data_IF_689631567002
#
_entry.id   IF_689631567002
#
_cell.length_a   1.000
_cell.length_b   1.000
_cell.length_c   1.000
_cell.angle_alpha   90.00
_cell.angle_beta   90.00
_cell.angle_gamma   90.00
#
_symmetry.space_group_name_H-M   'P 1'
#
loop_
_entity.id
_entity.type
_entity.pdbx_description
1 polymer ?
#
# COMPACT_ATOMS: atom_id res chain seq x y z
N UNK A 1 17.69 -25.79 -16.94
CA UNK A 1 16.86 -26.60 -16.61
C UNK A 1 15.92 -25.65 -15.99
N UNK A 2 14.46 -26.64 -15.72
CA UNK A 2 13.72 -25.42 -15.21
C UNK A 2 13.54 -25.27 -13.93
N UNK A 3 12.82 -24.38 -13.53
CA UNK A 3 12.81 -24.10 -11.89
C UNK A 3 11.36 -23.40 -12.12
N UNK A 4 10.27 -23.36 -10.50
CA UNK A 4 9.69 -22.82 -10.00
C UNK A 4 10.06 -21.16 -9.34
N UNK A 5 9.66 -20.11 -10.08
CA UNK A 5 9.83 -19.02 -9.02
C UNK A 5 8.20 -18.62 -8.77
N UNK A 6 8.24 -18.29 -7.16
CA UNK A 6 7.37 -18.53 -6.20
C UNK A 6 7.93 -17.34 -5.55
N UNK A 7 6.63 -15.51 -5.94
CA UNK A 7 7.30 -14.40 -5.48
C UNK A 7 6.39 -14.03 -4.75
N UNK A 8 6.35 -12.73 -3.66
CA UNK A 8 5.26 -12.50 -3.19
C UNK A 8 5.64 -11.31 -2.04
N UNK A 9 4.61 -10.76 -2.32
CA UNK A 9 4.70 -9.19 -1.40
C UNK A 9 4.14 -9.22 0.01
N UNK A 10 3.98 -8.83 0.79
CA UNK A 10 3.25 -8.32 1.96
C UNK A 10 3.67 -7.04 3.02
N UNK A 11 3.39 -6.70 3.73
CA UNK A 11 2.12 -7.55 4.67
C UNK A 11 0.76 -7.43 3.67
N UNK A 12 -0.10 -7.99 3.48
CA UNK A 12 -1.67 -7.87 2.76
C UNK A 12 -2.17 -7.20 3.48
N UNK A 13 -3.07 -8.06 4.88
CA UNK A 13 -4.39 -7.84 5.36
C UNK A 13 -4.35 -6.64 6.39
N UNK A 14 -2.73 -6.43 6.81
CA UNK A 14 -2.20 -5.17 7.61
C UNK A 14 -2.45 -3.94 6.81
N UNK A 15 -1.68 -4.31 5.74
CA UNK A 15 -1.55 -3.29 4.40
C UNK A 15 -2.99 -2.71 4.01
N UNK A 16 -3.85 -3.90 3.74
CA UNK A 16 -5.30 -3.11 2.87
C UNK A 16 -6.28 -2.24 4.01
N UNK A 17 -6.38 -3.39 5.14
CA UNK A 17 -7.20 -2.88 6.33
C UNK A 17 -6.94 -1.61 6.92
N UNK A 18 -5.82 -1.23 6.84
CA UNK A 18 -5.74 0.13 7.34
C UNK A 18 -5.73 1.36 6.49
N UNK A 19 -7.29 1.40 6.44
CA UNK A 19 -7.72 2.37 5.62
C UNK A 19 -8.88 2.95 6.13
N UNK A 20 -9.13 4.30 6.32
CA UNK A 20 -9.83 4.93 6.92
C UNK A 20 -11.09 5.79 6.04
N UNK A 21 -10.64 5.23 4.89
CA UNK A 21 -11.78 6.22 3.43
C UNK A 21 -12.06 4.93 2.62
N UNK A 22 -12.72 4.70 1.70
CA UNK A 22 -13.04 3.76 0.83
C UNK A 22 -11.98 3.43 -0.11
N UNK A 23 -11.30 5.09 -0.74
CA UNK A 23 -10.42 4.96 -1.42
C UNK A 23 -8.80 4.80 -0.99
N UNK A 24 -8.79 4.34 0.30
CA UNK A 24 -7.14 4.05 0.72
C UNK A 24 -7.54 2.23 0.79
N UNK A 25 -8.58 2.04 0.32
CA UNK A 25 -8.70 0.44 0.50
C UNK A 25 -8.55 0.18 -0.95
N UNK A 26 -9.21 0.90 -1.59
CA UNK A 26 -8.73 0.93 -3.10
C UNK A 26 -7.61 1.23 -3.29
N UNK A 27 -6.77 2.28 -3.14
CA UNK A 27 -5.45 2.30 -3.09
C UNK A 27 -4.39 1.24 -2.79
N UNK A 28 -4.79 1.07 -1.32
CA UNK A 28 -3.72 -0.62 -1.24
C UNK A 28 -3.78 -1.80 -2.06
N UNK A 29 -5.04 -1.86 -2.53
CA UNK A 29 -5.49 -3.27 -3.63
C UNK A 29 -4.31 -3.05 -4.60
N UNK A 30 -4.74 -1.39 -5.55
CA UNK A 30 -4.11 -1.30 -6.46
C UNK A 30 -2.57 -0.87 -6.38
N UNK A 31 -2.12 -0.46 -5.91
CA UNK A 31 -0.63 -0.48 -5.37
C UNK A 31 0.03 -1.55 -5.21
N UNK A 32 -0.48 -2.66 -4.69
CA UNK A 32 -0.14 -3.91 -4.76
C UNK A 32 0.08 -4.69 -5.96
N UNK A 33 -1.12 -4.78 -6.45
CA UNK A 33 -1.10 -4.85 -7.69
C UNK A 33 -0.08 -4.32 -8.91
N UNK A 34 0.18 -2.93 -8.94
CA UNK A 34 1.57 -2.34 -9.64
C UNK A 34 2.79 -2.94 -9.14
N UNK A 35 2.60 -2.88 -7.71
CA UNK A 35 4.16 -3.63 -7.36
C UNK A 35 4.74 -5.30 -7.87
N UNK A 36 3.49 -5.96 -7.79
CA UNK A 36 3.92 -7.40 -8.93
C UNK A 36 3.09 -7.10 -10.15
N UNK A 37 2.60 -6.74 -10.84
CA UNK A 37 3.02 -6.04 -12.22
C UNK A 37 4.69 -6.04 -12.59
N UNK A 38 4.97 -4.90 -11.68
CA UNK A 38 6.49 -4.54 -11.65
C UNK A 38 7.68 -5.29 -11.39
N UNK A 39 7.24 -6.42 -10.22
CA UNK A 39 8.21 -7.55 -9.99
C UNK A 39 8.07 -8.35 -11.42
N UNK A 40 6.77 -8.89 -12.08
CA UNK A 40 6.91 -9.71 -13.27
C UNK A 40 7.84 -8.93 -14.30
N UNK A 41 7.18 -8.15 -14.88
CA UNK A 41 8.20 -7.02 -15.87
C UNK A 41 9.61 -7.06 -15.86
N UNK A 42 10.16 -6.72 -14.26
CA UNK A 42 11.59 -6.93 -14.27
C UNK A 42 12.29 -8.66 -14.39
N UNK A 43 11.40 -9.45 -13.86
CA UNK A 43 11.49 -10.46 -13.97
C UNK A 43 11.78 -11.39 -15.03
N UNK A 44 11.27 -11.07 -16.03
CA UNK A 44 11.21 -10.91 -17.43
C UNK A 44 12.65 -10.79 -17.88
N UNK A 45 12.72 -9.75 -17.91
CA UNK A 45 14.06 -8.89 -17.89
C UNK A 45 15.66 -9.15 -17.07
N UNK A 46 15.30 -10.42 -16.34
CA UNK A 46 16.63 -10.42 -15.81
C UNK A 46 17.99 -10.54 -16.76
N UNK A 47 19.24 -10.46 -16.68
CA UNK A 47 19.86 -11.05 -17.96
C UNK A 47 20.14 -12.47 -17.48
N UNK A 48 20.09 -13.52 -16.36
CA UNK A 48 20.26 -14.87 -16.32
C UNK A 48 19.04 -15.61 -16.82
N UNK A 49 17.57 -15.12 -17.38
CA UNK A 49 16.63 -15.30 -17.77
C UNK A 49 16.82 -15.75 -19.11
N UNK A 50 16.54 -17.17 -19.59
CA UNK A 50 16.60 -17.61 -20.72
C UNK A 50 14.54 -17.50 -20.76
N UNK A 51 14.16 -17.90 -20.34
CA UNK A 51 12.21 -17.65 -20.61
C UNK A 51 11.31 -18.31 -19.42
N UNK A 52 10.39 -17.41 -19.13
CA UNK A 52 10.04 -17.43 -17.84
C UNK A 52 8.68 -17.31 -18.47
N UNK A 53 7.50 -18.23 -18.28
CA UNK A 53 6.16 -18.16 -17.97
C UNK A 53 5.18 -18.00 -16.74
N UNK A 54 4.30 -17.41 -17.17
CA UNK A 54 3.08 -17.10 -15.74
C UNK A 54 2.57 -18.67 -15.31
N UNK A 55 2.50 -18.97 -14.36
CA UNK A 55 1.55 -20.13 -14.08
C UNK A 55 0.42 -19.46 -13.48
N UNK A 56 0.27 -18.96 -12.46
CA UNK A 56 -0.41 -17.93 -11.92
C UNK A 56 0.10 -16.61 -11.53
N UNK A 57 -0.65 -15.43 -11.17
CA UNK A 57 -2.03 -15.18 -11.73
C UNK A 57 -2.00 -14.96 -13.64
N UNK A 58 -2.97 -14.72 -14.15
CA UNK A 58 -3.04 -14.12 -15.05
C UNK A 58 -2.34 -12.72 -15.33
N UNK A 59 -1.63 -12.07 -15.74
CA UNK A 59 -1.18 -10.64 -15.93
C UNK A 59 -1.90 -9.77 -17.22
N UNK A 60 -2.77 -10.89 -17.70
CA UNK A 60 -3.73 -9.67 -17.91
C UNK A 60 -4.79 -8.59 -17.87
N UNK A 61 -5.40 -9.13 -16.54
CA UNK A 61 -5.96 -8.80 -16.03
C UNK A 61 -5.93 -7.13 -15.30
N UNK A 62 -7.15 -6.43 -15.23
CA UNK A 62 -7.10 -5.60 -13.86
C UNK A 62 -6.27 -5.67 -12.15
N UNK A 63 -7.16 -6.89 -11.91
CA UNK A 63 -6.27 -6.61 -10.52
C UNK A 63 -5.04 -8.18 -10.42
N UNK A 64 -4.13 -7.96 -9.70
CA UNK A 64 -3.17 -8.88 -9.71
C UNK A 64 -3.34 -8.71 -8.02
N UNK A 65 -3.08 -10.77 -7.27
CA UNK A 65 -3.05 -10.46 -6.55
C UNK A 65 -1.80 -10.48 -5.58
N UNK A 66 -1.01 -10.56 -4.84
CA UNK A 66 0.00 -10.20 -3.78
C UNK A 66 1.12 -11.06 -4.30
N UNK A 67 1.26 -12.03 -5.47
CA UNK A 67 2.15 -12.99 -5.42
C UNK A 67 1.49 -13.81 -7.03
N UNK A 68 2.98 -14.17 -7.14
CA UNK A 68 2.77 -14.76 -8.87
C UNK A 68 3.85 -15.77 -8.43
N UNK A 69 3.57 -16.88 -9.40
CA UNK A 69 4.20 -18.76 -9.87
C UNK A 69 4.61 -18.57 -10.46
N UNK A 70 5.91 -18.88 -11.31
CA UNK A 70 6.46 -18.78 -13.27
C UNK A 70 7.29 -19.75 -13.12
N UNK A 71 7.13 -20.77 -14.06
CA UNK A 71 8.12 -21.49 -14.59
C UNK A 71 9.05 -20.76 -15.21
N UNK A 72 10.28 -20.80 -14.61
CA UNK A 72 11.91 -20.01 -15.58
C UNK A 72 12.91 -21.44 -15.82
N UNK A 73 13.40 -20.65 -16.85
CA UNK A 73 14.54 -20.89 -17.54
C UNK A 73 15.99 -20.66 -17.26
N UNK A 74 17.10 -21.12 -16.81
CA UNK A 74 18.23 -19.78 -16.57
C UNK A 74 19.72 -20.81 -17.32
N UNK A 75 20.49 -19.84 -17.75
CA UNK A 75 21.73 -20.24 -18.38
C UNK A 75 22.74 -21.31 -17.13
N UNK A 76 22.59 -20.39 -16.35
CA UNK A 76 23.27 -21.22 -15.20
C UNK A 76 22.85 -21.29 -13.94
N UNK A 77 22.18 -21.76 -13.34
CA UNK A 77 21.59 -22.41 -11.80
C UNK A 77 22.29 -21.26 -11.12
N UNK A 78 23.66 -21.36 -10.73
CA UNK A 78 24.33 -20.53 -9.73
C UNK A 78 23.51 -19.00 -9.80
N UNK A 79 23.07 -18.69 -10.74
CA UNK A 79 22.25 -17.03 -11.22
C UNK A 79 20.55 -16.94 -10.98
N UNK A 80 20.01 -18.25 -10.03
CA UNK A 80 18.84 -17.95 -9.63
C UNK A 80 18.66 -17.12 -8.93
N UNK A 81 19.67 -16.95 -7.25
CA UNK A 81 19.39 -16.02 -6.49
C UNK A 81 19.38 -14.61 -6.92
N UNK A 82 20.25 -14.51 -8.36
CA UNK A 82 20.42 -12.73 -8.91
C UNK A 82 18.49 -12.40 -9.72
N UNK A 83 17.83 -13.38 -9.68
CA UNK A 83 16.54 -12.95 -10.38
C UNK A 83 15.54 -12.84 -9.01
N UNK A 84 15.84 -13.25 -8.00
CA UNK A 84 14.88 -13.19 -6.68
C UNK A 84 15.61 -11.60 -6.22
N UNK A 85 16.69 -11.86 -6.19
CA UNK A 85 17.25 -10.39 -5.46
C UNK A 85 16.78 -9.14 -6.03
N UNK A 86 17.40 -9.26 -7.75
CA UNK A 86 17.41 -7.92 -8.66
C UNK A 86 15.35 -7.98 -8.83
N UNK A 87 14.67 -8.60 -8.68
CA UNK A 87 13.15 -8.70 -8.81
C UNK A 87 12.78 -7.97 -7.34
N UNK A 88 13.16 -8.42 -6.20
CA UNK A 88 12.78 -7.93 -4.83
C UNK A 88 13.55 -6.08 -4.91
N UNK A 89 14.99 -6.32 -5.63
CA UNK A 89 14.95 -4.55 -5.28
C UNK A 89 14.27 -3.68 -6.22
N UNK A 90 14.09 -3.87 -7.52
CA UNK A 90 13.30 -3.49 -8.19
C UNK A 90 11.60 -3.04 -7.80
N UNK A 91 10.79 -3.78 -6.92
CA UNK A 91 9.46 -4.05 -6.40
C UNK A 91 9.63 -2.40 -5.28
N UNK A 92 11.19 -2.51 -4.39
CA UNK A 92 11.47 -1.75 -3.11
C UNK A 92 11.27 -0.65 -3.77
N UNK A 93 12.42 -0.27 -5.09
CA UNK A 93 12.52 1.36 -5.44
C UNK A 93 11.74 1.69 -6.47
N UNK A 94 10.30 0.61 -6.73
CA UNK A 94 9.40 1.42 -7.43
C UNK A 94 8.37 1.75 -6.31
N UNK A 95 8.29 1.66 -5.16
CA UNK A 95 7.49 1.92 -4.10
C UNK A 95 8.17 3.14 -3.61
N UNK A 96 9.22 3.23 -3.58
CA UNK A 96 10.25 4.48 -2.93
C UNK A 96 9.82 5.21 -3.89
N UNK A 97 9.74 5.12 -5.28
CA UNK A 97 10.12 6.33 -6.57
C UNK A 97 8.56 6.73 -6.28
N UNK A 98 7.23 5.81 -6.39
CA UNK A 98 6.17 6.47 -6.01
C UNK A 98 5.94 7.31 -5.00
N UNK A 99 6.15 6.72 -3.52
CA UNK A 99 6.27 7.44 -2.56
C UNK A 99 6.50 8.63 -2.88
N UNK A 100 7.98 8.84 -3.35
CA UNK A 100 9.19 9.89 -3.18
C UNK A 100 8.36 11.33 -4.35
N UNK A 101 7.78 10.91 -5.22
CA UNK A 101 7.33 11.46 -6.48
C UNK A 101 5.86 12.02 -5.75
N UNK A 102 5.16 11.48 -4.90
CA UNK A 102 4.02 11.83 -4.19
C UNK A 102 4.16 13.38 -3.10
N UNK A 103 5.31 13.14 -2.33
CA UNK A 103 5.77 14.48 -1.29
C UNK A 103 6.57 15.40 -2.47
N UNK A 104 7.30 15.13 -3.38
CA UNK A 104 7.58 16.21 -4.40
C UNK A 104 6.23 16.83 -4.81
N UNK A 105 5.21 16.27 -5.00
CA UNK A 105 4.15 17.00 -5.53
C UNK A 105 3.78 17.94 -4.67
N UNK A 106 3.36 17.08 -3.55
CA UNK A 106 2.33 17.86 -2.30
C UNK A 106 3.13 18.51 -0.96
N UNK A 107 4.16 18.07 -0.54
CA UNK A 107 4.59 18.70 0.29
C UNK A 107 5.62 19.65 -0.24
N UNK A 108 5.50 21.35 -0.04
CA UNK A 108 6.43 22.27 -0.71
C UNK A 108 7.68 22.78 0.79
N UNK A 109 8.63 22.79 0.18
CA UNK A 109 9.77 23.30 1.12
C UNK A 109 10.31 22.37 2.60
N UNK A 110 10.06 21.07 2.52
CA UNK A 110 10.14 19.88 3.30
C UNK A 110 11.69 20.81 4.07
N UNK A 111 11.34 20.42 5.78
CA UNK A 111 12.74 20.66 6.16
C UNK A 111 13.15 19.68 7.34
N UNK A 112 14.60 20.10 7.73
CA UNK A 112 15.04 18.93 8.63
C UNK A 112 15.15 17.57 8.25
N UNK A 113 14.72 16.70 9.00
CA UNK A 113 14.98 15.33 8.75
C UNK A 113 13.53 14.53 8.04
N UNK A 114 12.52 15.42 7.62
CA UNK A 114 11.65 14.60 6.90
C UNK A 114 11.57 13.76 6.13
N UNK A 115 12.47 14.16 4.77
CA UNK A 115 12.75 12.81 3.85
C UNK A 115 13.39 11.93 4.34
N UNK A 116 14.07 11.99 4.95
CA UNK A 116 15.03 10.93 5.56
C UNK A 116 14.02 9.35 6.24
N UNK A 117 13.34 10.38 6.83
CA UNK A 117 12.60 9.62 7.74
C UNK A 117 11.27 9.19 7.11
N UNK A 118 10.72 10.18 5.93
CA UNK A 118 9.62 9.34 4.92
C UNK A 118 10.34 8.14 4.44
N UNK A 119 11.27 8.04 3.25
CA UNK A 119 12.07 7.38 3.17
C UNK A 119 12.31 5.99 3.88
N UNK A 120 12.82 6.11 5.18
CA UNK A 120 13.22 5.22 5.56
C UNK A 120 11.46 4.35 6.17
N UNK A 121 10.50 5.17 6.64
CA UNK A 121 9.32 4.21 6.92
C UNK A 121 8.67 3.69 5.71
N UNK A 122 9.01 4.31 4.39
CA UNK A 122 8.76 3.17 3.03
C UNK A 122 9.11 1.72 2.93
N UNK A 123 10.78 2.29 2.89
CA UNK A 123 11.90 1.01 2.94
C UNK A 123 11.48 0.25 4.10
N UNK A 124 11.14 0.10 5.52
CA UNK A 124 10.95 -0.85 6.31
C UNK A 124 9.36 -1.27 6.44
N UNK A 125 8.99 -1.16 5.12
CA UNK A 125 7.43 -1.38 5.49
C UNK A 125 7.03 -2.66 4.46
N UNK A 126 7.85 -3.04 3.33
CA UNK A 126 7.37 -4.21 2.32
C UNK A 126 7.97 -5.31 2.92
N UNK A 127 7.24 -6.06 3.25
CA UNK A 127 8.16 -7.77 3.06
C UNK A 127 7.66 -8.14 1.65
N UNK A 128 8.87 -8.41 1.01
CA UNK A 128 9.19 -8.88 -0.47
C UNK A 128 10.01 -10.33 0.22
N UNK A 129 9.09 -11.91 0.21
CA UNK A 129 9.80 -13.03 -0.11
C UNK A 129 9.51 -13.92 -1.45
N UNK A 130 10.66 -14.74 -1.45
CA UNK A 130 10.05 -16.09 -2.67
C UNK A 130 11.20 -16.81 -2.66
N UNK A 131 11.06 -17.94 -3.69
CA UNK A 131 11.73 -19.36 -3.99
C UNK A 131 11.75 -19.25 -5.18
N UNK A 132 13.07 -20.03 -5.43
CA UNK A 132 13.59 -20.45 -6.78
C UNK A 132 13.68 -22.22 -6.58
N UNK A 133 12.52 -23.24 -7.11
CA UNK A 133 13.22 -24.38 -6.77
C UNK A 133 13.12 -25.05 -8.27
N UNK A 134 13.70 -26.20 -8.17
CA UNK A 134 14.16 -27.06 -9.33
C UNK A 134 12.57 -27.47 -9.74
N UNK A 135 12.55 -27.57 -10.95
CA UNK A 135 10.82 -28.46 -11.63
C UNK A 135 11.55 -29.97 -12.07
N UNK A 136 10.90 -30.64 -11.16
CA UNK A 136 11.11 -31.71 -11.32
C UNK A 136 9.86 -32.78 -12.36
N UNK A 137 10.04 -33.74 -12.95
CA UNK A 137 9.00 -34.83 -13.58
C UNK A 137 7.37 -34.80 -12.74
N UNK A 138 7.52 -34.81 -11.63
CA UNK A 138 6.30 -34.18 -10.94
C UNK A 138 5.85 -33.21 -10.24
N UNK A 139 5.09 -32.54 -10.77
CA UNK A 139 5.01 -31.00 -11.45
C UNK A 139 4.65 -30.55 -9.16
N UNK A 140 3.16 -31.69 -8.95
CA UNK A 140 2.62 -31.53 -7.62
C UNK A 140 3.63 -31.59 -6.88
N UNK A 141 4.76 -32.31 -6.66
CA UNK A 141 5.61 -32.47 -5.71
C UNK A 141 6.53 -31.15 -5.86
N UNK A 142 6.96 -30.88 -6.82
CA UNK A 142 8.04 -29.15 -6.67
C UNK A 142 6.70 -28.03 -6.36
N UNK A 143 5.69 -27.87 -7.02
CA UNK A 143 5.00 -27.09 -6.14
C UNK A 143 4.05 -27.23 -5.09
N UNK A 144 4.29 -28.16 -3.96
CA UNK A 144 4.19 -27.96 -2.57
C UNK A 144 5.30 -28.16 -2.33
N UNK A 145 6.31 -28.51 -2.42
CA UNK A 145 7.78 -28.32 -2.21
C UNK A 145 7.83 -26.43 -2.19
N UNK A 146 7.87 -26.13 -3.17
CA UNK A 146 7.79 -24.62 -3.40
C UNK A 146 7.12 -23.81 -2.16
N UNK A 147 5.62 -23.91 -1.97
CA UNK A 147 4.83 -23.29 -1.17
C UNK A 147 5.34 -23.60 0.67
N UNK A 148 5.56 -25.19 0.63
CA UNK A 148 6.57 -25.49 2.08
C UNK A 148 7.53 -24.37 2.35
N UNK A 149 8.89 -24.10 1.60
CA UNK A 149 9.81 -23.43 1.48
C UNK A 149 9.48 -22.07 1.97
N UNK A 150 8.56 -21.50 1.08
CA UNK A 150 8.31 -20.38 1.04
C UNK A 150 7.79 -19.82 2.70
N UNK A 151 6.81 -21.00 3.04
CA UNK A 151 6.46 -20.92 4.61
C UNK A 151 7.22 -20.63 5.34
N UNK A 152 8.63 -21.81 5.26
CA UNK A 152 9.80 -21.51 5.95
C UNK A 152 10.84 -20.00 6.31
N UNK A 153 10.54 -19.66 4.74
CA UNK A 153 11.76 -18.59 4.80
C UNK A 153 10.52 -17.24 5.27
N UNK A 154 9.44 -16.83 5.34
CA UNK A 154 8.49 -16.15 5.94
C UNK A 154 8.32 -16.42 7.79
N UNK A 155 8.24 -17.73 8.23
CA UNK A 155 8.94 -18.02 9.23
C UNK A 155 9.94 -18.15 10.02
N UNK A 156 11.19 -17.47 9.26
CA UNK A 156 12.62 -17.02 9.27
C UNK A 156 12.45 -15.39 9.76
N UNK A 157 11.58 -15.04 9.41
CA UNK A 157 11.71 -13.26 9.37
C UNK A 157 12.15 -12.51 10.36
N UNK A 158 13.39 -11.54 10.73
CA UNK A 158 13.59 -10.73 11.15
C UNK A 158 12.56 -9.70 11.81
N UNK A 159 12.21 -9.42 13.06
CA UNK A 159 11.70 -8.52 13.65
C UNK A 159 12.75 -7.71 13.77
N UNK A 160 12.83 -6.10 12.86
CA UNK A 160 13.05 -4.93 12.99
C UNK A 160 12.53 -4.30 14.50
N UNK A 161 13.43 -3.40 15.48
CA UNK A 161 12.67 -2.93 16.50
C UNK A 161 12.63 -1.59 15.86
N UNK A 162 11.95 -0.52 15.84
CA UNK A 162 11.62 0.64 15.30
C UNK A 162 12.47 1.78 16.07
N UNK A 163 13.25 1.99 15.31
CA UNK A 163 14.21 3.37 15.80
C UNK A 163 13.84 4.00 17.33
N UNK A 164 14.17 4.30 18.24
CA UNK A 164 14.00 4.93 19.32
C UNK A 164 13.03 6.55 19.72
N UNK A 165 13.36 7.12 18.24
CA UNK A 165 12.69 8.39 18.28
C UNK A 165 11.19 8.13 17.50
N UNK A 166 11.29 6.65 17.19
CA UNK A 166 9.60 6.53 16.70
C UNK A 166 8.42 6.68 18.15
N UNK A 167 8.72 8.06 18.13
CA UNK A 167 8.02 8.37 19.80
C UNK A 167 6.78 9.49 19.82
N UNK A 168 6.56 9.76 18.46
CA UNK A 168 5.62 11.08 18.34
C UNK A 168 4.40 10.63 18.41
N UNK A 169 3.53 11.47 17.79
CA UNK A 169 2.07 11.13 17.43
C UNK A 169 1.97 10.34 16.61
N UNK A 170 1.34 9.30 16.51
CA UNK A 170 1.32 7.88 15.70
C UNK A 170 -0.08 8.26 14.49
N UNK A 171 0.49 7.32 13.23
CA UNK A 171 -0.81 7.45 12.15
C UNK A 171 -2.08 7.66 12.63
N UNK A 172 -3.04 8.69 12.23
CA UNK A 172 -4.77 7.96 12.40
C UNK A 172 -5.27 7.18 11.31
N UNK A 173 -4.18 6.58 10.64
CA UNK A 173 -4.66 5.86 10.15
C UNK A 173 -4.60 4.24 10.32
N UNK A 174 -2.97 3.99 10.60
CA UNK A 174 -2.12 2.69 10.68
C UNK A 174 -1.86 2.39 12.31
N UNK A 175 -2.03 3.79 13.10
CA UNK A 175 -1.18 3.84 14.20
C UNK A 175 0.13 2.88 14.63
N UNK A 176 0.63 2.23 13.71
CA UNK A 176 2.21 2.05 13.99
C UNK A 176 3.11 2.88 14.28
N UNK A 177 3.03 3.58 13.08
CA UNK A 177 4.38 4.73 12.93
C UNK A 177 4.70 6.29 13.04
N UNK A 178 5.17 6.83 13.05
CA UNK A 178 5.22 8.38 13.27
C UNK A 178 4.57 9.11 12.22
N UNK A 179 3.37 9.77 12.56
CA UNK A 179 2.72 10.87 11.64
C UNK A 179 3.54 11.77 11.26
N UNK A 180 4.16 11.72 9.47
CA UNK A 180 4.69 12.40 9.23
C UNK A 180 4.25 13.96 8.30
N UNK A 181 2.95 13.58 7.97
CA UNK A 181 2.28 14.58 7.25
C UNK A 181 0.99 14.61 8.08
N UNK A 182 0.56 16.14 7.69
CA UNK A 182 -0.44 16.71 8.45
C UNK A 182 -1.30 17.64 7.39
N UNK A 183 -2.68 18.01 7.22
CA UNK A 183 -3.19 18.93 7.02
C UNK A 183 -2.73 20.17 7.75
N UNK A 184 -2.68 20.21 8.78
CA UNK A 184 -2.00 21.77 9.16
C UNK A 184 -1.89 20.92 10.98
N UNK A 185 -0.38 21.46 11.13
CA UNK A 185 0.49 21.26 12.10
C UNK A 185 -0.51 21.59 13.56
N UNK A 186 -0.83 20.45 14.84
CA UNK A 186 -1.41 21.03 15.55
C UNK A 186 -1.11 21.75 16.95
N UNK A 187 -1.30 22.92 16.64
CA UNK A 187 -0.67 23.97 17.90
C UNK A 187 -1.77 24.12 19.20
N UNK A 188 -0.50 24.21 20.08
CA UNK A 188 -0.72 24.85 21.28
C UNK A 188 -2.33 25.96 21.32
N UNK A 189 -2.36 27.15 22.61
CA UNK A 189 -2.83 27.95 23.04
C UNK A 189 -2.12 29.26 22.60
N UNK A 190 -0.66 29.26 22.63
CA UNK A 190 0.59 30.16 22.34
C UNK A 190 0.58 30.16 20.68
N UNK A 191 0.35 29.03 20.25
CA UNK A 191 0.51 28.96 18.64
C UNK A 191 1.71 28.06 18.16
N UNK A 192 1.84 27.71 19.37
CA UNK A 192 3.53 26.49 19.09
C UNK A 192 3.27 25.09 18.51
N UNK A 193 3.92 24.50 17.71
CA UNK A 193 2.97 22.94 17.31
C UNK A 193 3.47 22.19 18.88
N UNK A 194 2.67 21.20 19.12
CA UNK A 194 2.44 20.16 20.25
C UNK A 194 3.56 20.09 20.42
N UNK A 195 3.99 19.62 21.62
CA UNK A 195 5.14 18.67 21.97
C UNK A 195 5.48 17.12 21.52
N UNK A 196 4.15 16.15 21.33
CA UNK A 196 3.78 14.92 20.67
C UNK A 196 4.18 14.79 19.30
N UNK A 197 4.21 16.19 18.32
CA UNK A 197 4.49 16.27 16.65
C UNK A 197 6.04 16.20 16.98
N UNK A 198 6.32 15.23 15.96
CA UNK A 198 7.31 15.40 15.27
C UNK A 198 8.14 16.64 14.83
N UNK A 199 9.21 16.81 15.20
CA UNK A 199 9.89 18.05 14.68
C UNK A 199 9.88 18.13 13.52
N UNK A 200 9.90 17.45 12.44
CA UNK A 200 10.24 17.26 11.19
C UNK A 200 8.84 17.11 10.61
N UNK A 201 8.09 17.17 11.15
CA UNK A 201 6.73 16.72 10.58
C UNK A 201 6.14 18.23 9.75
N UNK A 202 5.78 17.82 8.37
CA UNK A 202 5.38 18.79 7.49
C UNK A 202 3.84 19.13 7.47
N UNK A 203 3.30 20.21 7.38
CA UNK A 203 1.94 20.08 6.59
C UNK A 203 1.90 20.70 5.49
N UNK A 204 0.98 19.98 4.77
CA UNK A 204 0.32 20.10 3.52
C UNK A 204 -0.59 21.06 3.26
N UNK A 205 -0.38 22.05 2.08
CA UNK A 205 -1.64 23.06 2.22
C UNK A 205 -2.53 22.88 0.60
N UNK A 206 -3.05 21.61 1.06
CA UNK A 206 -4.06 20.96 0.36
C UNK A 206 -5.44 20.92 0.44
N UNK A 207 -6.22 21.23 -0.20
CA UNK A 207 -7.65 21.13 -0.38
C UNK A 207 -8.14 19.77 0.48
N UNK A 208 -9.26 20.69 1.62
CA UNK A 208 -9.09 19.48 2.74
C UNK A 208 -10.49 18.00 2.78
N UNK A 209 -10.54 18.18 1.39
CA UNK A 209 -11.70 16.86 1.46
C UNK A 209 -10.51 16.08 1.03
N UNK A 210 -9.43 15.82 1.38
CA UNK A 210 -8.39 14.45 1.20
C UNK A 210 -7.68 13.98 2.86
N UNK A 211 -7.50 15.37 3.55
CA UNK A 211 -7.10 14.56 4.61
C UNK A 211 -8.28 15.83 5.79
N UNK A 212 -8.71 15.13 6.69
CA UNK A 212 -9.33 15.99 8.11
C UNK A 212 -8.33 16.94 8.83
N UNK A 213 -8.78 17.55 9.46
CA UNK A 213 -8.25 18.53 10.42
C UNK A 213 -7.83 17.65 11.64
N UNK A 214 -6.35 18.01 11.88
CA UNK A 214 -5.82 16.90 12.80
C UNK A 214 -5.69 15.98 12.51
N UNK A 215 -6.29 15.11 11.25
CA UNK A 215 -5.34 13.77 10.57
C UNK A 215 -3.44 14.10 10.59
N UNK A 216 -3.23 12.90 11.27
CA UNK A 216 -1.59 12.79 10.77
C UNK A 216 -1.41 11.43 9.98
N UNK A 217 -0.68 11.29 8.79
CA UNK A 217 -0.24 10.47 8.07
C UNK A 217 1.23 10.20 8.28
N UNK A 218 1.69 8.63 8.46
CA UNK A 218 2.74 8.38 8.26
C UNK A 218 3.15 8.22 6.74
N UNK A 219 3.94 8.13 6.26
CA UNK A 219 4.71 7.79 4.82
C UNK A 219 3.88 6.80 4.04
N UNK A 220 3.51 5.42 4.63
CA UNK A 220 2.60 4.76 4.06
C UNK A 220 1.19 4.94 3.57
N UNK A 221 0.49 5.67 4.84
CA UNK A 221 -0.82 6.01 4.60
C UNK A 221 -0.72 7.20 3.26
N UNK A 222 -0.06 8.48 3.81
CA UNK A 222 0.02 8.93 2.49
C UNK A 222 0.42 8.76 1.29
N UNK A 223 1.17 7.46 1.33
CA UNK A 223 1.47 7.30 0.24
C UNK A 223 0.02 6.59 -0.74
N UNK A 224 -1.18 5.75 0.03
CA UNK A 224 -1.75 5.02 -0.38
C UNK A 224 -3.07 6.17 -0.44
N UNK A 225 -2.81 7.72 0.39
CA UNK A 225 -4.15 8.08 0.47
C UNK A 225 -3.91 8.92 -1.11
N UNK A 226 -3.03 8.97 -1.33
CA UNK A 226 -2.67 10.11 -2.79
C UNK A 226 -2.20 9.11 -4.22
N UNK A 227 -2.02 7.83 -4.23
CA UNK A 227 -1.60 7.20 -4.88
C UNK A 227 -2.55 7.41 -6.03
N UNK A 228 -3.90 6.98 -5.51
CA UNK A 228 -4.87 7.35 -6.57
C UNK A 228 -5.39 8.76 -6.57
N UNK A 229 -5.53 9.39 -8.22
CA UNK A 229 -5.94 10.72 -8.40
C UNK A 229 -7.77 11.11 -8.22
N UNK A 230 -8.47 9.52 -9.06
CA UNK A 230 -9.67 9.44 -9.07
C UNK A 230 -10.49 9.34 -7.56
N UNK A 231 -11.35 9.83 -7.75
CA UNK A 231 -12.18 9.41 -6.33
C UNK A 231 -13.05 7.90 -6.13
N UNK A 232 -13.15 7.48 -5.13
CA UNK A 232 -14.14 6.08 -4.44
C UNK A 232 -15.13 6.66 -3.66
N UNK A 233 -16.17 5.99 -4.27
CA UNK A 233 -17.45 6.45 -3.44
C UNK A 233 -17.49 5.58 -1.85
N UNK A 234 -17.83 7.07 -1.08
CA UNK A 234 -17.84 6.56 0.26
C UNK A 234 -18.29 5.23 0.51
N UNK A 235 -18.27 5.23 1.78
CA UNK A 235 -19.63 3.68 2.38
C UNK A 235 -21.10 4.33 1.92
N UNK A 236 -20.70 5.64 2.49
CA UNK A 236 -21.88 6.37 2.60
C UNK A 236 -22.93 6.50 1.38
N UNK A 237 -21.93 6.50 0.29
CA UNK A 237 -22.64 6.62 -0.82
C UNK A 237 -23.01 5.45 -1.70
N UNK A 238 -22.15 4.11 -1.40
CA UNK A 238 -22.58 3.18 -1.83
C UNK A 238 -23.55 2.41 -1.06
N UNK A 239 -23.73 2.76 0.48
CA UNK A 239 -24.76 2.12 0.91
C UNK A 239 -26.31 3.29 0.67
N UNK A 240 -26.34 4.18 -0.01
CA UNK A 240 -26.86 5.14 -0.76
C UNK A 240 -27.59 5.34 -1.79
N UNK A 241 -26.79 4.09 -2.75
CA UNK A 241 -26.75 3.76 -4.48
C UNK A 241 -28.10 3.47 -4.80
N UNK A 242 -28.50 2.44 -4.29
CA UNK A 242 -29.82 1.46 -4.29
C UNK A 242 -31.06 2.53 -3.80
N UNK A 243 -30.89 3.43 -2.81
CA UNK A 243 -32.00 4.97 -2.17
C UNK A 243 -31.78 5.75 -4.04
N UNK A 244 -31.11 6.26 -4.11
CA UNK A 244 -30.79 7.17 -4.77
C UNK A 244 -31.04 6.99 -6.55
N UNK A 245 -30.88 5.24 -6.87
CA UNK A 245 -31.32 4.65 -8.41
C UNK A 245 -32.99 4.74 -7.93
N UNK A 246 -33.49 4.60 -7.03
CA UNK A 246 -35.12 3.87 -6.65
C UNK A 246 -36.05 5.51 -6.12
N UNK A 247 -34.78 6.55 -5.62
CA UNK A 247 -35.32 8.02 -4.90
C UNK A 247 -35.47 9.00 -6.59
N UNK A 248 -34.91 8.54 -7.90
CA UNK A 248 -34.73 9.14 -9.16
C UNK A 248 -36.91 9.54 -9.45
N UNK A 249 -37.72 9.27 -8.90
CA UNK A 249 -39.07 9.79 -8.22
C UNK A 249 -39.19 9.69 -7.20
N UNK A 250 -39.31 11.10 -6.56
CA UNK A 250 -39.83 11.83 -4.98
C UNK A 250 -38.96 11.57 -3.83
N UNK A 251 -38.18 10.83 -3.72
CA UNK A 251 -37.67 10.03 -2.72
C UNK A 251 -37.01 11.37 -1.83
N UNK A 252 -36.46 12.35 -2.20
CA UNK A 252 -35.94 13.59 -1.38
C UNK A 252 -36.51 13.64 -0.54
N UNK A 253 -38.07 14.41 -1.05
CA UNK A 253 -39.50 15.71 -0.62
C UNK A 253 -40.16 14.29 0.31
N UNK A 254 -39.74 12.78 0.38
CA UNK A 254 -40.33 11.99 1.63
C UNK A 254 -38.92 12.03 2.60
N UNK A 255 -38.11 12.22 2.41
CA UNK A 255 -37.08 12.22 3.31
C UNK A 255 -36.62 13.46 3.89
N UNK A 256 -37.10 14.54 3.78
CA UNK A 256 -36.86 16.27 3.99
C UNK A 256 -38.14 16.13 4.98
N UNK A 257 -39.56 15.58 4.66
CA UNK A 257 -40.34 15.56 5.05
C UNK A 257 -40.66 14.50 6.82
N UNK A 258 -39.11 13.87 6.38
CA UNK A 258 -39.28 13.17 8.35
C UNK A 258 -38.63 14.41 9.19
N UNK A 259 -38.19 15.30 9.07
CA UNK A 259 -37.24 16.17 9.36
C UNK A 259 -38.22 17.32 9.74
N UNK A 260 -39.34 17.73 8.75
CA UNK A 260 -39.79 18.78 9.13
C UNK A 260 -40.45 18.37 10.61
N UNK A 261 -40.31 19.64 11.40
CA UNK A 261 -41.09 19.93 12.97
C UNK A 261 -42.54 19.94 13.03
N UNK A 262 -43.46 18.37 13.14
CA UNK A 262 -44.75 19.18 13.61
C UNK A 262 -44.68 19.73 14.76
N UNK A 263 -45.05 21.00 14.37
CA UNK A 263 -45.76 21.83 14.95
C UNK A 263 -46.96 21.55 16.07
N UNK A 264 -46.86 21.18 17.00
CA UNK A 264 -48.56 20.84 18.20
C UNK A 264 -49.38 21.89 17.88
N UNK A 265 -50.48 21.39 17.71
CA UNK A 265 -51.53 22.48 17.72
C UNK A 265 -51.52 22.97 18.92
N UNK A 266 -51.75 24.35 18.92
CA UNK A 266 -51.74 24.40 20.82
C UNK A 266 -53.49 24.62 21.22
#
# INVERSE_FOLDING_TARGET
MTHLFLFTIGPVQGFIAQARKTRDLKAGSQLLSELIRHAWETAQKVDCVQGIEPIMPDFSGVGLPNRFLAEVSFKDETQAQMLGEETEQAVREKLQQIAMRLIDQKVKGEQGDFRARFEQQIADHLEVHWVINPLGDDYKASYLETESLLGAVKATRTFGQLPEDEAHRKCSVTGERDALVFANIPRDKKGNPRSFIAPFAQAINIDSSQISQGEGLSAIAFTKRFFLTEGFDSTADIALKEYFIKAAEGAVEEYKALFTPVLRPS
#
